data_IF_422709325595
#
_entry.id   IF_422709325595
#
_cell.length_a   1.000
_cell.length_b   1.000
_cell.length_c   1.000
_cell.angle_alpha   90.00
_cell.angle_beta   90.00
_cell.angle_gamma   90.00
#
_symmetry.space_group_name_H-M   'P 1'
#
loop_
_entity.id
_entity.type
_entity.pdbx_description
1 polymer ?
#
# COMPACT_ATOMS: atom_id res chain seq x y z
N UNK A 1 -6.98 19.79 7.39
CA UNK A 1 -6.76 21.08 6.65
C UNK A 1 -7.54 21.44 5.64
N UNK A 2 -8.59 22.49 5.90
CA UNK A 2 -9.42 23.08 4.92
C UNK A 2 -9.89 22.09 4.12
N UNK A 3 -10.44 21.19 5.01
CA UNK A 3 -11.33 20.01 4.50
C UNK A 3 -10.54 19.00 3.95
N UNK A 4 -9.13 19.12 3.67
CA UNK A 4 -8.65 17.64 3.23
C UNK A 4 -7.94 17.13 4.44
N UNK A 5 -7.69 15.58 4.17
CA UNK A 5 -7.14 14.70 5.13
C UNK A 5 -5.65 14.90 4.65
N UNK A 6 -4.93 15.67 5.87
CA UNK A 6 -3.27 16.03 5.51
C UNK A 6 -2.23 14.43 5.99
N UNK A 7 -3.23 13.09 6.42
CA UNK A 7 -2.64 12.47 6.91
C UNK A 7 -3.38 11.87 8.92
N UNK A 8 -3.09 10.74 9.25
CA UNK A 8 -3.71 9.77 9.78
C UNK A 8 -3.15 8.95 10.56
N UNK A 9 -3.56 8.00 11.81
CA UNK A 9 -3.10 7.10 12.98
C UNK A 9 -3.72 6.89 13.65
N UNK A 10 -3.15 5.43 14.47
CA UNK A 10 -3.89 4.91 15.40
C UNK A 10 -3.13 4.23 16.13
N UNK A 11 -3.50 3.84 17.51
CA UNK A 11 -3.28 2.67 18.66
C UNK A 11 -3.48 1.95 17.61
N UNK A 12 -2.34 0.86 17.87
CA UNK A 12 -2.40 -0.82 17.27
C UNK A 12 -2.72 -1.86 18.31
N UNK A 13 -3.65 -2.70 17.86
CA UNK A 13 -3.66 -3.60 18.90
C UNK A 13 -2.18 -4.56 18.86
N UNK A 14 -1.93 -4.89 20.70
CA UNK A 14 -0.93 -5.52 20.90
C UNK A 14 -1.06 -6.68 21.63
N UNK A 15 -2.59 -7.11 22.24
CA UNK A 15 -2.92 -8.39 22.77
C UNK A 15 -3.37 -8.90 21.58
N UNK A 16 -2.84 -10.50 21.32
CA UNK A 16 -3.27 -11.45 21.18
C UNK A 16 -4.42 -11.71 20.64
N UNK A 17 -5.56 -11.96 21.98
CA UNK A 17 -6.84 -12.15 21.86
C UNK A 17 -7.78 -11.00 21.13
N UNK A 18 -7.29 -9.90 21.64
CA UNK A 18 -7.99 -8.67 20.83
C UNK A 18 -7.67 -8.93 19.45
N UNK A 19 -6.71 -9.05 18.76
CA UNK A 19 -6.66 -9.44 17.15
C UNK A 19 -7.07 -10.73 16.82
N UNK A 20 -6.91 -11.92 17.58
CA UNK A 20 -7.99 -12.70 17.31
C UNK A 20 -9.15 -12.75 17.17
N UNK A 21 -9.87 -11.54 17.90
CA UNK A 21 -11.41 -11.93 17.74
C UNK A 21 -11.32 -10.80 17.20
N UNK A 22 -10.53 -9.61 16.37
CA UNK A 22 -10.85 -8.89 15.28
C UNK A 22 -10.71 -9.42 13.83
N UNK A 23 -9.82 -10.45 14.08
CA UNK A 23 -9.78 -11.28 12.64
C UNK A 23 -10.99 -11.91 12.30
N UNK A 24 -11.41 -12.77 13.26
CA UNK A 24 -12.75 -13.32 13.41
C UNK A 24 -14.03 -12.51 13.04
N UNK A 25 -14.20 -11.04 13.54
CA UNK A 25 -15.33 -10.14 13.21
C UNK A 25 -15.42 -9.78 11.55
N UNK A 26 -13.74 -9.93 11.38
CA UNK A 26 -14.35 -9.07 10.31
C UNK A 26 -14.08 -10.15 8.75
N UNK A 27 -14.29 -11.63 9.28
CA UNK A 27 -14.81 -12.71 8.42
C UNK A 27 -13.50 -13.92 8.14
N UNK A 28 -12.12 -13.62 8.62
CA UNK A 28 -11.47 -14.55 8.65
C UNK A 28 -11.24 -15.80 9.47
N UNK A 29 -10.77 -16.67 8.58
CA UNK A 29 -10.92 -17.81 9.42
C UNK A 29 -9.44 -17.88 9.97
N UNK A 30 -9.07 -18.54 10.89
CA UNK A 30 -7.44 -19.28 11.54
C UNK A 30 -6.52 -18.93 10.90
N UNK A 31 -6.99 -20.38 9.62
CA UNK A 31 -5.64 -20.50 9.20
C UNK A 31 -5.47 -19.44 7.61
N UNK A 32 -6.63 -18.72 7.42
CA UNK A 32 -6.18 -17.43 6.34
C UNK A 32 -5.37 -15.96 7.50
N UNK A 33 -5.77 -16.11 8.32
CA UNK A 33 -5.15 -14.93 9.49
C UNK A 33 -3.63 -15.56 9.33
N UNK A 34 -3.27 -16.61 10.18
CA UNK A 34 -2.12 -16.87 10.40
C UNK A 34 -0.86 -17.56 8.79
N UNK A 35 -1.85 -17.69 7.90
CA UNK A 35 -1.03 -17.52 6.40
C UNK A 35 -0.47 -16.13 5.93
N UNK A 36 -1.38 -15.19 6.02
CA UNK A 36 -1.54 -13.78 5.62
C UNK A 36 -0.68 -12.89 6.89
N UNK A 37 -0.59 -13.01 8.18
CA UNK A 37 -0.42 -12.46 8.83
C UNK A 37 0.08 -13.19 10.12
N UNK A 38 0.87 -14.60 9.57
CA UNK A 38 1.37 -15.19 10.87
C UNK A 38 2.67 -14.86 11.63
N UNK A 39 3.52 -13.81 10.69
CA UNK A 39 4.80 -12.99 11.01
C UNK A 39 4.25 -12.00 11.77
N UNK A 40 3.46 -11.21 11.87
CA UNK A 40 2.95 -10.54 12.81
C UNK A 40 2.42 -10.96 14.09
N UNK A 41 1.41 -11.79 13.94
CA UNK A 41 0.51 -12.48 15.33
C UNK A 41 2.22 -13.30 15.88
N UNK A 42 2.58 -14.13 15.20
CA UNK A 42 4.36 -14.40 15.90
C UNK A 42 4.76 -13.37 16.98
N UNK A 43 5.12 -12.00 15.99
CA UNK A 43 5.50 -10.83 16.56
C UNK A 43 5.03 -10.46 18.25
N UNK A 44 3.53 -10.45 17.94
CA UNK A 44 2.92 -10.24 19.54
C UNK A 44 3.44 -10.94 19.95
N UNK A 45 3.39 -12.40 20.41
CA UNK A 45 3.86 -13.44 21.47
C UNK A 45 4.88 -13.33 22.02
N UNK A 46 5.73 -12.52 21.40
CA UNK A 46 7.45 -12.00 22.27
C UNK A 46 7.28 -10.51 22.80
N UNK A 47 5.60 -10.74 23.27
CA UNK A 47 5.86 -9.17 23.82
C UNK A 47 5.82 -8.04 23.11
N UNK A 48 5.34 -7.90 22.14
CA UNK A 48 4.91 -6.07 21.24
C UNK A 48 4.41 -5.20 22.52
N UNK A 49 4.91 -3.97 22.67
CA UNK A 49 4.18 -2.80 23.80
C UNK A 49 3.62 -2.56 22.99
N UNK A 50 2.68 -2.02 24.18
CA UNK A 50 1.41 -0.96 23.61
C UNK A 50 2.10 0.17 22.53
N UNK A 51 1.47 0.63 20.97
CA UNK A 51 2.60 1.31 20.06
C UNK A 51 0.94 1.68 19.29
N UNK A 52 1.86 2.58 18.75
CA UNK A 52 0.83 3.82 17.65
C UNK A 52 1.75 4.50 17.08
N UNK A 53 1.30 4.74 16.00
CA UNK A 53 1.96 5.89 14.67
C UNK A 53 0.45 6.67 14.09
N UNK A 54 1.25 7.45 13.29
CA UNK A 54 0.68 8.18 12.00
C UNK A 54 1.38 8.44 11.48
N UNK A 55 0.64 8.63 10.19
CA UNK A 55 1.45 8.88 8.38
C UNK A 55 0.78 10.36 7.95
N UNK A 56 1.44 11.24 7.23
CA UNK A 56 1.42 12.16 6.32
C UNK A 56 1.04 12.05 5.03
N UNK A 57 0.34 12.48 4.76
CA UNK A 57 0.42 12.84 3.10
C UNK A 57 1.68 14.09 2.66
N UNK A 58 2.64 13.54 3.07
CA UNK A 58 3.93 14.73 2.56
C UNK A 58 3.78 14.97 1.16
N UNK A 59 3.06 14.76 -0.03
CA UNK A 59 2.74 15.43 -1.21
C UNK A 59 1.23 16.77 -1.39
N UNK A 60 0.79 15.95 -0.36
CA UNK A 60 -0.56 16.56 -0.32
C UNK A 60 -0.22 17.34 0.49
N UNK A 61 0.79 17.50 1.83
CA UNK A 61 0.56 18.99 2.44
C UNK A 61 1.73 19.70 2.05
N UNK A 62 2.70 19.17 1.28
CA UNK A 62 3.24 20.16 0.44
C UNK A 62 2.69 20.91 -0.54
N UNK A 63 1.69 20.40 -1.20
CA UNK A 63 0.49 21.06 -2.35
C UNK A 63 -0.47 22.15 -1.14
N UNK A 64 -0.78 21.96 -0.17
CA UNK A 64 -1.41 22.95 0.59
C UNK A 64 -0.98 23.71 1.00
N UNK A 65 0.24 23.66 1.03
CA UNK A 65 1.55 24.70 1.58
C UNK A 65 1.82 25.67 0.29
N UNK A 66 2.02 25.29 -0.66
CA UNK A 66 2.24 25.94 -1.78
C UNK A 66 0.58 26.80 -2.65
N UNK A 67 -0.44 26.85 -1.79
CA UNK A 67 -1.85 27.04 -2.27
C UNK A 67 -2.13 26.06 -3.18
N UNK A 68 -1.73 25.18 -4.20
CA UNK A 68 -2.04 24.40 -5.02
C UNK A 68 -3.18 22.80 -4.78
N UNK A 69 -4.24 23.01 -5.14
CA UNK A 69 -5.13 21.66 -4.84
C UNK A 69 -4.37 20.96 -5.59
N UNK A 70 -3.82 20.52 -6.47
CA UNK A 70 -2.95 19.53 -7.52
C UNK A 70 -1.58 19.40 -6.54
N UNK A 71 -1.41 17.68 -6.37
CA UNK A 71 0.42 17.45 -6.41
C UNK A 71 0.90 17.07 -7.37
N UNK A 72 0.67 17.15 -9.02
CA UNK A 72 0.93 17.27 -9.65
C UNK A 72 2.23 18.38 -9.58
N UNK A 73 2.06 19.53 -9.80
CA UNK A 73 3.28 20.49 -9.64
C UNK A 73 4.40 20.64 -7.98
N UNK A 74 3.74 19.38 -7.01
CA UNK A 74 4.54 19.47 -6.24
C UNK A 74 5.84 18.00 -6.19
N UNK A 75 5.37 17.44 -7.56
CA UNK A 75 6.29 15.96 -7.75
C UNK A 75 6.90 16.86 -8.82
N UNK A 76 8.29 16.33 -9.01
CA UNK A 76 9.06 16.72 -10.33
C UNK A 76 8.73 16.28 -11.66
N UNK A 77 7.96 14.60 -11.31
CA UNK A 77 7.99 14.05 -13.01
C UNK A 77 6.91 13.28 -12.34
N UNK A 78 5.87 13.93 -12.32
CA UNK A 78 4.55 13.26 -12.45
C UNK A 78 3.73 12.34 -12.93
N UNK A 79 3.25 11.64 -12.84
CA UNK A 79 2.23 10.50 -13.54
C UNK A 79 0.94 11.17 -14.16
N UNK A 80 0.28 10.92 -15.29
CA UNK A 80 -1.00 11.46 -15.47
C UNK A 80 -1.93 10.32 -15.35
N UNK A 81 -3.32 10.11 -15.41
CA UNK A 81 -4.35 9.43 -14.96
C UNK A 81 -4.34 8.00 -15.45
N UNK A 82 -3.24 7.54 -15.95
CA UNK A 82 -3.55 6.33 -16.80
C UNK A 82 -1.99 5.91 -16.29
N UNK A 83 -1.55 6.38 -15.06
CA UNK A 83 -0.49 6.06 -14.34
C UNK A 83 1.20 5.66 -15.50
N UNK A 84 0.67 6.85 -16.18
CA UNK A 84 1.95 7.28 -17.42
C UNK A 84 2.74 7.76 -17.18
N UNK A 85 4.20 7.50 -17.05
CA UNK A 85 5.15 9.34 -17.24
C UNK A 85 4.99 9.52 -18.79
N UNK A 86 5.10 10.49 -19.08
CA UNK A 86 4.40 11.01 -20.43
C UNK A 86 6.18 11.26 -21.19
N UNK A 87 7.03 12.36 -20.41
CA UNK A 87 8.32 12.57 -20.76
C UNK A 87 9.08 11.42 -20.59
N UNK A 88 9.19 10.10 -20.25
CA UNK A 88 10.28 8.95 -20.36
C UNK A 88 9.48 8.03 -20.94
N UNK A 89 7.96 8.20 -21.70
CA UNK A 89 7.27 7.06 -22.02
C UNK A 89 7.46 5.92 -21.40
N UNK A 90 7.24 5.48 -19.88
CA UNK A 90 6.99 4.89 -19.26
C UNK A 90 5.19 4.53 -18.68
N UNK A 91 5.03 3.62 -17.93
CA UNK A 91 5.74 1.89 -18.87
C UNK A 91 5.58 1.55 -19.88
N UNK A 92 6.30 0.71 -20.31
CA UNK A 92 6.71 -0.01 -21.66
C UNK A 92 7.41 -1.45 -21.67
N UNK A 93 7.29 -1.75 -23.28
CA UNK A 93 7.61 -3.17 -22.97
C UNK A 93 9.13 -3.47 -23.05
N UNK A 94 9.13 -4.77 -22.28
CA UNK A 94 10.78 -5.00 -21.74
C UNK A 94 11.17 -6.44 -22.44
N UNK A 95 12.21 -6.98 -22.88
CA UNK A 95 12.46 -8.13 -23.46
C UNK A 95 12.22 -9.22 -23.02
N UNK A 96 12.33 -10.48 -23.72
CA UNK A 96 11.71 -11.58 -23.34
C UNK A 96 12.31 -12.42 -22.38
N UNK A 97 14.10 -12.17 -22.75
CA UNK A 97 14.96 -12.88 -22.28
C UNK A 97 14.52 -12.33 -20.67
N UNK A 98 14.22 -11.17 -19.98
CA UNK A 98 13.80 -10.76 -18.85
C UNK A 98 12.80 -11.09 -18.55
N UNK A 99 11.69 -11.26 -18.80
CA UNK A 99 10.57 -12.10 -18.53
C UNK A 99 11.03 -13.69 -18.10
N UNK A 100 11.40 -14.24 -18.75
CA UNK A 100 12.16 -15.76 -18.91
C UNK A 100 12.45 -15.63 -17.90
N UNK A 101 13.81 -14.73 -17.18
CA UNK A 101 14.98 -14.59 -15.90
C UNK A 101 13.78 -14.86 -14.81
N UNK A 102 12.55 -13.97 -15.00
CA UNK A 102 11.72 -13.93 -13.96
C UNK A 102 10.97 -14.98 -13.39
N UNK A 103 10.90 -15.80 -14.84
CA UNK A 103 9.69 -16.97 -14.71
C UNK A 103 8.48 -16.28 -14.61
N UNK A 104 8.09 -15.37 -15.35
CA UNK A 104 6.94 -14.69 -15.95
C UNK A 104 6.49 -14.50 -17.20
N UNK A 105 4.98 -14.78 -17.42
CA UNK A 105 4.64 -15.00 -19.16
C UNK A 105 3.18 -13.70 -18.99
N UNK A 106 3.48 -12.72 -19.80
CA UNK A 106 2.15 -11.87 -20.33
C UNK A 106 1.10 -12.42 -21.07
N UNK A 107 -0.21 -12.85 -20.09
CA UNK A 107 -1.35 -13.42 -20.91
C UNK A 107 -1.92 -12.16 -21.66
N UNK A 108 -2.27 -12.30 -23.38
CA UNK A 108 -2.93 -11.35 -23.50
C UNK A 108 -4.40 -11.66 -22.99
N UNK A 109 -4.74 -10.31 -22.93
CA UNK A 109 -6.59 -10.03 -21.98
C UNK A 109 -7.60 -10.47 -23.31
N UNK A 110 -8.18 -11.86 -23.18
CA UNK A 110 -8.83 -12.32 -24.14
C UNK A 110 -8.91 -14.38 -24.24
N UNK A 111 -7.42 -14.64 -23.53
CA UNK A 111 -7.41 -15.80 -23.63
C UNK A 111 -7.82 -16.52 -22.32
N UNK A 112 -9.02 -16.44 -22.06
CA UNK A 112 -9.64 -17.55 -21.43
C UNK A 112 -9.19 -19.15 -21.12
N UNK A 113 -8.84 -19.76 -19.57
CA UNK A 113 -8.08 -20.97 -19.74
C UNK A 113 -9.09 -22.31 -20.64
#
# INVERSE_FOLDING_TARGET
INGTEIGGGSIRIHDPETQSLMFRTIGFTEEEAQKQFGFLLNAFRYGAPPHGGIAFGFDRWTAIMGGSDTIRDFIAFPKNNQARDVMIDTPATIKQEQLDELGIAIRKSGESE
#
